data_IF_830631439694
#
_entry.id   IF_830631439694
#
_cell.length_a   1.000
_cell.length_b   1.000
_cell.length_c   1.000
_cell.angle_alpha   90.00
_cell.angle_beta   90.00
_cell.angle_gamma   90.00
#
_symmetry.space_group_name_H-M   'P 1'
#
loop_
_entity.id
_entity.type
_entity.pdbx_description
1 polymer ?
#
# COMPACT_ATOMS: atom_id res chain seq x y z
N UNK A 1 7.52 4.08 16.97
CA UNK A 1 7.22 4.77 15.31
C UNK A 1 7.60 4.00 14.67
N UNK A 2 6.80 3.44 13.75
CA UNK A 2 6.79 2.92 12.32
C UNK A 2 7.23 3.70 11.33
N UNK A 3 8.33 2.66 10.30
CA UNK A 3 9.19 3.45 9.58
C UNK A 3 7.60 4.62 8.35
N UNK A 4 6.61 4.04 7.99
CA UNK A 4 6.10 5.03 7.86
C UNK A 4 5.40 6.36 8.04
N UNK A 5 5.27 6.40 8.91
CA UNK A 5 5.54 7.57 10.43
C UNK A 5 6.35 8.63 10.25
N UNK A 6 7.73 7.83 10.36
CA UNK A 6 9.10 8.46 10.46
C UNK A 6 8.92 9.37 8.76
N UNK A 7 9.14 8.43 8.05
CA UNK A 7 8.79 9.20 6.62
C UNK A 7 7.72 9.95 5.97
N UNK A 8 6.52 9.85 6.11
CA UNK A 8 5.32 10.74 6.14
C UNK A 8 5.52 12.17 7.06
N UNK A 9 5.73 12.21 7.82
CA UNK A 9 6.38 13.23 8.60
C UNK A 9 7.60 13.74 8.42
N UNK A 10 8.54 13.17 8.60
CA UNK A 10 10.21 13.94 8.19
C UNK A 10 10.93 13.40 6.58
N UNK A 11 10.33 13.34 5.88
CA UNK A 11 10.91 12.74 4.87
C UNK A 11 11.74 11.82 4.53
N UNK A 12 12.26 11.37 5.85
CA UNK A 12 13.98 10.01 6.10
C UNK A 12 13.12 9.48 7.28
N UNK A 13 14.04 8.46 6.64
CA UNK A 13 14.63 7.19 7.50
C UNK A 13 15.70 7.93 8.51
N UNK A 14 15.23 7.61 9.94
CA UNK A 14 16.68 7.61 10.92
C UNK A 14 17.43 6.74 11.00
N UNK A 15 18.77 6.37 11.02
CA UNK A 15 19.93 5.50 11.06
C UNK A 15 19.52 4.50 11.99
N UNK A 16 18.56 4.67 13.46
CA UNK A 16 18.42 3.65 13.92
C UNK A 16 17.48 2.73 13.61
N UNK A 17 16.15 3.51 12.66
CA UNK A 17 15.61 2.97 11.95
C UNK A 17 15.80 2.02 10.84
N UNK A 18 16.52 2.57 10.19
CA UNK A 18 17.26 1.70 9.12
C UNK A 18 18.11 0.35 9.52
N UNK A 19 19.36 0.83 10.58
CA UNK A 19 19.44 -0.72 11.37
C UNK A 19 18.03 -1.90 11.83
N UNK A 20 16.92 -1.01 12.25
CA UNK A 20 16.06 -2.00 12.61
C UNK A 20 15.96 -2.57 11.07
N UNK A 21 15.59 -2.00 10.10
CA UNK A 21 14.83 -2.74 8.72
C UNK A 21 15.77 -3.49 8.55
N UNK A 22 17.03 -3.55 8.88
CA UNK A 22 18.20 -4.42 8.23
C UNK A 22 17.77 -5.79 9.35
N UNK A 23 18.04 -5.17 10.29
CA UNK A 23 17.84 -6.88 11.33
C UNK A 23 16.37 -7.29 10.91
N UNK A 24 15.86 -7.02 10.74
CA UNK A 24 13.86 -7.49 10.20
C UNK A 24 14.58 -8.66 8.83
N UNK A 25 15.12 -7.68 7.79
CA UNK A 25 15.77 -8.10 6.42
C UNK A 25 16.47 -9.59 6.92
N UNK A 26 17.58 -9.72 7.55
CA UNK A 26 18.21 -10.59 8.13
C UNK A 26 17.55 -11.69 8.74
N UNK A 27 16.52 -11.43 9.89
CA UNK A 27 15.60 -12.60 9.84
C UNK A 27 14.82 -13.32 8.60
N UNK A 28 14.70 -12.25 7.83
CA UNK A 28 13.37 -12.43 6.48
C UNK A 28 14.81 -14.23 5.70
N UNK A 29 16.06 -13.42 5.70
CA UNK A 29 17.35 -13.91 5.18
C UNK A 29 16.94 -15.38 5.49
N UNK A 30 17.53 -15.22 6.58
CA UNK A 30 17.48 -16.79 7.60
C UNK A 30 16.05 -17.74 7.13
N UNK A 31 14.78 -16.86 7.06
CA UNK A 31 13.56 -17.38 6.65
C UNK A 31 13.92 -18.26 5.22
N UNK A 32 13.94 -17.51 4.42
CA UNK A 32 14.45 -17.85 3.12
C UNK A 32 15.39 -18.97 2.93
N UNK A 33 16.53 -19.27 3.85
CA UNK A 33 17.41 -20.00 3.72
C UNK A 33 16.67 -21.68 4.37
N UNK A 34 15.90 -21.28 5.58
CA UNK A 34 16.10 -22.17 6.30
C UNK A 34 15.13 -23.28 5.79
N UNK A 35 13.57 -22.53 4.70
CA UNK A 35 12.86 -22.96 3.60
C UNK A 35 13.60 -23.48 2.43
N UNK A 36 14.91 -23.08 2.42
CA UNK A 36 15.92 -23.31 0.69
C UNK A 36 14.96 -23.24 -0.25
N UNK A 37 14.53 -21.72 -0.22
CA UNK A 37 13.70 -20.71 -1.30
C UNK A 37 15.35 -20.28 -2.23
N UNK A 38 15.36 -20.47 -3.20
CA UNK A 38 16.44 -20.18 -4.32
C UNK A 38 16.35 -19.10 -5.11
N UNK A 39 14.99 -18.49 -5.05
CA UNK A 39 14.55 -17.63 -5.96
C UNK A 39 13.18 -16.64 -5.29
N UNK A 40 14.03 -15.28 -5.16
CA UNK A 40 13.26 -14.20 -4.67
C UNK A 40 13.42 -13.30 -5.42
N UNK A 41 12.44 -12.03 -5.16
CA UNK A 41 12.90 -10.45 -5.62
C UNK A 41 12.30 -9.62 -3.89
N UNK A 42 13.02 -8.69 -4.00
CA UNK A 42 12.52 -7.73 -2.78
C UNK A 42 12.45 -6.20 -3.24
N UNK A 43 11.06 -5.51 -2.92
CA UNK A 43 10.59 -4.41 -3.26
C UNK A 43 10.13 -3.82 -2.57
N UNK A 44 10.53 -2.72 -2.47
CA UNK A 44 10.05 -1.46 -1.47
C UNK A 44 8.78 -0.34 -2.43
N UNK A 45 8.58 0.03 -1.27
CA UNK A 45 6.96 0.83 -1.97
C UNK A 45 6.99 2.25 -1.32
N UNK A 46 6.37 2.66 -0.88
CA UNK A 46 5.94 4.23 -0.52
C UNK A 46 6.74 4.83 0.65
N UNK A 47 7.14 4.09 1.31
CA UNK A 47 8.17 4.13 2.72
C UNK A 47 9.24 4.59 2.30
N UNK A 48 10.24 4.18 1.23
CA UNK A 48 11.42 3.90 0.62
C UNK A 48 11.63 4.93 -0.77
N UNK A 49 10.32 4.53 -1.38
CA UNK A 49 9.99 5.36 -2.44
C UNK A 49 9.79 7.07 -1.95
N UNK A 50 9.30 7.39 -0.63
CA UNK A 50 9.10 9.24 -0.78
C UNK A 50 10.29 9.10 0.36
N UNK A 51 11.26 8.31 0.82
CA UNK A 51 12.58 9.00 1.57
C UNK A 51 13.33 10.05 0.59
N UNK A 52 13.98 10.86 1.37
CA UNK A 52 14.70 11.74 0.51
C UNK A 52 15.89 11.06 0.70
N UNK A 53 16.53 10.20 1.82
CA UNK A 53 17.51 9.82 1.78
C UNK A 53 17.24 8.02 1.29
N UNK A 54 16.60 7.57 0.22
CA UNK A 54 16.53 6.72 -0.13
C UNK A 54 17.79 5.95 -0.64
N UNK A 55 18.35 6.65 -1.39
CA UNK A 55 19.83 6.29 -1.52
C UNK A 55 20.45 5.35 -0.49
N UNK A 56 20.58 6.35 0.51
CA UNK A 56 21.19 5.60 1.52
C UNK A 56 20.86 4.82 2.46
N UNK A 57 19.66 4.48 1.95
CA UNK A 57 18.41 3.08 2.94
C UNK A 57 18.89 2.10 1.94
N UNK A 58 19.16 2.14 0.55
CA UNK A 58 19.30 1.35 0.08
C UNK A 58 20.75 0.60 -0.09
N UNK A 59 21.34 1.52 -0.40
CA UNK A 59 22.81 1.11 0.30
C UNK A 59 23.21 0.18 1.54
N UNK A 60 22.78 0.79 2.60
CA UNK A 60 23.18 0.37 3.68
C UNK A 60 22.20 -1.58 3.82
N UNK A 61 21.06 -1.20 3.11
CA UNK A 61 20.48 -2.47 3.17
C UNK A 61 21.34 -3.50 2.49
N UNK A 62 21.57 -3.06 1.17
CA UNK A 62 22.49 -3.76 0.69
C UNK A 62 23.81 -4.57 0.85
N UNK A 63 24.63 -3.36 2.02
CA UNK A 63 25.97 -4.04 2.28
C UNK A 63 25.41 -4.63 3.98
N UNK A 64 24.59 -4.76 4.95
CA UNK A 64 24.25 -5.29 5.77
C UNK A 64 23.05 -6.55 5.71
N UNK A 65 23.02 -6.59 4.35
CA UNK A 65 21.99 -7.61 4.07
C UNK A 65 22.25 -8.67 2.97
N UNK A 66 23.17 -8.10 2.21
CA UNK A 66 23.14 -8.30 0.84
C UNK A 66 21.83 -8.35 -0.27
N UNK A 67 20.67 -8.13 0.39
CA UNK A 67 19.52 -8.05 -0.65
C UNK A 67 19.54 -7.07 -1.14
N UNK A 68 19.29 -6.90 -3.01
CA UNK A 68 19.05 -6.16 -3.70
C UNK A 68 17.80 -5.69 -3.88
N UNK A 69 16.85 -4.45 -3.24
CA UNK A 69 16.05 -3.67 -3.22
C UNK A 69 15.62 -3.09 -4.17
N UNK A 70 14.64 -3.80 -5.24
CA UNK A 70 14.11 -2.76 -6.53
C UNK A 70 13.01 -1.81 -5.60
N UNK A 71 13.28 -0.60 -5.93
CA UNK A 71 12.10 0.91 -5.01
C UNK A 71 11.31 0.93 -6.68
N UNK A 72 9.79 0.01 -6.16
CA UNK A 72 8.57 0.10 -7.32
C UNK A 72 8.00 1.98 -7.15
N UNK A 73 7.64 2.12 -8.20
CA UNK A 73 6.92 3.56 -9.16
C UNK A 73 5.18 2.73 -8.43
N UNK A 74 4.21 3.71 -8.60
CA UNK A 74 3.36 4.38 -7.64
C UNK A 74 2.44 3.13 -9.49
N UNK A 75 2.62 3.01 -10.92
CA UNK A 75 2.27 1.80 -11.50
C UNK A 75 2.58 0.35 -11.44
N UNK A 76 4.20 0.53 -11.00
CA UNK A 76 4.56 -1.20 -10.84
C UNK A 76 3.43 -1.17 -9.50
N UNK A 77 3.56 -0.91 -8.48
CA UNK A 77 2.78 -0.81 -7.47
C UNK A 77 1.23 -1.68 -7.70
N UNK A 78 0.72 -0.84 -8.65
CA UNK A 78 -0.60 -0.88 -8.78
C UNK A 78 -1.27 -2.05 -9.60
N UNK A 79 0.30 -2.12 -10.51
CA UNK A 79 0.13 -3.60 -11.78
C UNK A 79 0.59 -4.69 -10.41
N UNK A 80 1.46 -4.76 -9.73
CA UNK A 80 1.20 -6.07 -8.84
C UNK A 80 0.18 -6.63 -8.06
N UNK A 81 -0.31 -5.62 -7.56
CA UNK A 81 -1.57 -5.25 -6.63
C UNK A 81 -2.65 -6.30 -7.87
N UNK A 82 -2.96 -6.02 -9.27
CA UNK A 82 -3.91 -6.11 -10.19
C UNK A 82 -3.63 -7.88 -10.16
N UNK A 83 -2.57 -8.01 -9.86
CA UNK A 83 -2.34 -9.54 -10.64
C UNK A 83 -2.12 -10.21 -9.16
N UNK A 84 -2.29 -9.72 -7.66
CA UNK A 84 -3.01 -10.62 -6.65
C UNK A 84 -4.55 -10.77 -6.71
N UNK A 85 -4.80 -9.58 -7.12
CA UNK A 85 -6.58 -9.83 -6.94
C UNK A 85 -6.95 -10.53 -7.94
N UNK A 86 -6.32 -10.55 -9.71
CA UNK A 86 -6.86 -11.50 -10.07
C UNK A 86 -6.31 -13.04 -9.90
N UNK A 87 -5.62 -13.31 -9.04
CA UNK A 87 -5.54 -14.55 -9.01
C UNK A 87 -6.22 -14.86 -7.24
N UNK A 88 -6.40 -14.08 -6.63
CA UNK A 88 -8.18 -13.94 -5.38
C UNK A 88 -9.46 -14.70 -6.19
N UNK A 89 -9.74 -13.33 -6.90
CA UNK A 89 -10.98 -13.55 -7.59
C UNK A 89 -11.49 -14.92 -8.73
N UNK A 90 -10.17 -15.29 -9.12
CA UNK A 90 -10.06 -16.84 -10.01
C UNK A 90 -10.45 -17.97 -8.84
N UNK A 91 -9.67 -17.78 -7.16
CA UNK A 91 -10.24 -18.76 -6.69
C UNK A 91 -10.94 -18.66 -5.81
N UNK A 92 -12.05 -17.12 -5.62
CA UNK A 92 -12.87 -16.92 -5.12
C UNK A 92 -14.35 -17.32 -5.78
N UNK A 93 -14.02 -17.11 -7.47
CA UNK A 93 -14.83 -18.35 -8.48
C UNK A 93 -15.39 -19.32 -8.38
N UNK A 94 -14.37 -19.98 -8.35
CA UNK A 94 -14.39 -21.87 -8.26
C UNK A 94 -14.84 -21.92 -6.84
N UNK A 95 -14.32 -20.85 -5.95
CA UNK A 95 -15.13 -21.60 -4.17
C UNK A 95 -16.30 -21.21 -4.09
N UNK A 96 -17.21 -19.97 -4.70
CA UNK A 96 -18.52 -19.54 -4.73
C UNK A 96 -19.50 -19.85 -6.45
N UNK A 97 -18.60 -21.29 -7.11
CA UNK A 97 -19.51 -21.58 -8.04
C UNK A 97 -20.32 -20.73 -9.06
N UNK A 98 -19.37 -19.61 -9.35
CA UNK A 98 -19.55 -18.28 -10.31
C UNK A 98 -20.32 -17.04 -9.84
N UNK A 99 -20.84 -17.21 -8.45
CA UNK A 99 -21.25 -16.26 -7.92
C UNK A 99 -20.77 -14.62 -7.90
N UNK A 100 -19.58 -14.20 -7.92
CA UNK A 100 -18.76 -13.11 -8.29
C UNK A 100 -19.93 -12.54 -9.29
N UNK A 101 -20.30 -11.37 -9.12
CA UNK A 101 -20.97 -10.50 -10.45
C UNK A 101 -19.58 -10.37 -11.33
N UNK A 102 -20.64 -9.72 -12.82
CA UNK A 102 -19.02 -9.56 -13.58
C UNK A 102 -18.56 -7.81 -13.22
N UNK A 103 -19.18 -7.53 -12.56
CA UNK A 103 -18.93 -5.96 -12.73
C UNK A 103 -18.71 -5.49 -10.79
N UNK A 104 -17.34 -5.33 -10.82
CA UNK A 104 -17.21 -5.12 -9.30
C UNK A 104 -16.21 -3.72 -8.75
N UNK A 105 -16.30 -3.26 -7.41
CA UNK A 105 -15.57 -2.34 -6.97
C UNK A 105 -14.39 -3.01 -6.27
N UNK A 106 -13.17 -2.75 -6.29
CA UNK A 106 -12.18 -3.20 -5.31
C UNK A 106 -11.80 -1.95 -4.93
N UNK A 107 -11.73 -1.98 -3.04
CA UNK A 107 -11.51 -1.16 -2.21
C UNK A 107 -9.92 -1.90 -1.39
N UNK A 108 -8.80 -0.70 -1.76
CA UNK A 108 -7.46 -1.70 -0.82
C UNK A 108 -7.18 -0.14 0.03
N UNK A 109 -7.39 -0.74 1.23
CA UNK A 109 -7.22 0.46 2.37
C UNK A 109 -5.40 0.04 3.02
N UNK A 110 -4.52 0.75 2.71
CA UNK A 110 -3.14 0.70 3.12
C UNK A 110 -2.63 1.90 3.97
N UNK A 111 -1.39 1.58 4.75
CA UNK A 111 -0.98 2.73 5.44
C UNK A 111 -1.08 4.22 4.78
N UNK A 112 -0.64 4.17 3.79
CA UNK A 112 -0.05 5.01 2.87
C UNK A 112 -1.51 5.51 1.87
N UNK A 113 -2.11 4.81 1.20
CA UNK A 113 -3.12 5.18 0.41
C UNK A 113 -4.50 4.26 0.69
N UNK A 114 -5.66 4.69 -0.08
CA UNK A 114 -6.38 4.08 -0.54
C UNK A 114 -6.78 3.81 -2.04
N UNK A 115 -6.60 2.42 -2.41
CA UNK A 115 -6.88 1.85 -3.87
C UNK A 115 -7.68 1.72 -4.41
N UNK A 116 -8.44 2.24 -5.56
CA UNK A 116 -9.60 2.03 -6.16
C UNK A 116 -9.43 0.94 -7.19
N UNK A 117 -10.38 0.09 -7.59
CA UNK A 117 -9.99 -1.00 -8.64
C UNK A 117 -11.69 -1.08 -9.38
N UNK A 118 -11.94 -0.53 -10.59
CA UNK A 118 -13.15 -1.12 -11.14
C UNK A 118 -12.88 -1.91 -12.12
N UNK A 119 -13.99 -3.07 -12.18
CA UNK A 119 -13.59 -4.07 -12.88
C UNK A 119 -15.10 -4.68 -14.10
N UNK A 120 -15.44 -4.46 -15.12
CA UNK A 120 -16.62 -4.62 -15.22
C UNK A 120 -16.62 -5.33 -16.45
N UNK A 121 -17.08 -6.55 -16.96
CA UNK A 121 -17.06 -7.79 -17.36
C UNK A 121 -15.52 -8.46 -17.66
N UNK A 122 -14.62 -8.30 -16.57
CA UNK A 122 -13.97 -9.50 -16.70
C UNK A 122 -12.69 -8.18 -16.82
N UNK A 123 -13.09 -7.51 -17.73
CA UNK A 123 -12.00 -6.56 -17.53
C UNK A 123 -11.04 -5.13 -16.46
N UNK A 124 -10.25 -4.99 -16.33
CA UNK A 124 -9.82 -3.56 -15.77
C UNK A 124 -10.43 -2.89 -16.24
N UNK A 125 -11.35 -1.60 -15.52
CA UNK A 125 -12.24 -0.26 -16.68
C UNK A 125 -11.26 0.42 -16.08
N UNK A 126 -11.08 1.01 -14.33
CA UNK A 126 -10.37 1.99 -13.54
C UNK A 126 -9.29 1.67 -12.47
N UNK A 127 -8.62 1.62 -12.16
CA UNK A 127 -8.00 2.13 -11.14
C UNK A 127 -7.12 3.55 -10.78
N UNK A 128 -7.28 3.78 -9.51
CA UNK A 128 -6.80 4.91 -8.84
C UNK A 128 -6.19 4.93 -7.60
N UNK A 129 -4.80 5.65 -6.61
CA UNK A 129 -4.55 5.16 -5.74
C UNK A 129 -4.48 6.73 -5.19
N UNK A 130 -5.59 7.38 -4.24
CA UNK A 130 -5.30 7.95 -3.11
C UNK A 130 -4.80 8.28 -2.21
N UNK A 131 -3.96 9.29 -1.80
CA UNK A 131 -2.52 9.00 -0.64
C UNK A 131 -3.72 9.54 0.89
N UNK A 132 -4.94 8.87 1.08
CA UNK A 132 -5.14 9.23 2.28
C UNK A 132 -5.34 8.09 3.03
N UNK A 133 -4.24 6.81 3.27
CA UNK A 133 -4.08 5.83 3.69
C UNK A 133 -4.02 6.08 5.41
N UNK A 134 -4.52 5.40 6.15
CA UNK A 134 -4.86 5.22 7.58
C UNK A 134 -3.78 5.57 8.16
N UNK A 135 -2.26 5.71 8.10
CA UNK A 135 -1.64 6.44 8.77
C UNK A 135 -1.31 7.86 8.18
N UNK A 136 -1.60 8.14 7.02
CA UNK A 136 -1.61 9.36 6.55
C UNK A 136 -2.73 10.22 7.23
N UNK A 137 -3.86 9.57 7.46
CA UNK A 137 -4.80 10.21 8.04
C UNK A 137 -4.63 10.64 9.62
N UNK A 138 -3.53 10.06 10.04
CA UNK A 138 -3.29 9.58 11.27
C UNK A 138 -2.12 11.21 11.69
N UNK A 139 -1.24 11.36 10.63
CA UNK A 139 -0.48 12.05 10.68
C UNK A 139 -1.20 13.76 10.09
N UNK A 140 -2.18 13.74 9.20
CA UNK A 140 -3.22 15.22 9.07
C UNK A 140 -3.84 15.46 9.96
N UNK A 141 -4.41 14.82 11.22
CA UNK A 141 -5.20 15.06 12.31
C UNK A 141 -3.93 15.18 13.20
N UNK A 142 -3.89 16.10 13.79
CA UNK A 142 -3.43 16.14 15.41
C UNK A 142 -3.47 15.22 16.71
N UNK A 143 -3.39 15.04 17.38
CA UNK A 143 -3.61 14.25 18.61
C UNK A 143 -5.15 14.97 19.49
N UNK A 144 -5.04 16.06 19.58
CA UNK A 144 -6.07 17.00 20.12
C UNK A 144 -7.24 17.10 19.35
N UNK A 145 -7.07 17.17 17.91
CA UNK A 145 -8.25 16.71 17.02
C UNK A 145 -8.78 15.45 16.68
N UNK A 146 -7.87 14.05 17.17
CA UNK A 146 -8.37 13.24 16.89
C UNK A 146 -9.61 12.59 18.22
N UNK A 147 -8.85 13.14 19.18
CA UNK A 147 -9.47 13.49 20.70
C UNK A 147 -10.92 14.04 20.69
N UNK A 148 -11.03 14.74 20.04
CA UNK A 148 -12.24 15.79 19.81
C UNK A 148 -13.60 14.45 19.17
N UNK A 149 -14.57 14.60 20.23
CA UNK A 149 -15.93 14.14 19.76
C UNK A 149 -16.41 13.96 17.99
N UNK A 150 -16.11 15.26 17.67
CA UNK A 150 -16.38 15.75 16.49
C UNK A 150 -15.47 15.10 15.42
N UNK A 151 -14.46 14.80 15.72
CA UNK A 151 -13.27 13.43 15.29
C UNK A 151 -13.81 12.97 13.52
N UNK A 152 -14.94 11.92 14.55
CA UNK A 152 -15.60 11.52 13.10
C UNK A 152 -15.88 11.82 11.73
N UNK A 153 -16.77 13.02 12.15
CA UNK A 153 -17.35 13.67 11.28
C UNK A 153 -16.32 14.65 10.51
N UNK A 154 -15.67 15.47 11.13
CA UNK A 154 -14.28 15.81 10.30
C UNK A 154 -13.61 14.91 9.95
N UNK A 155 -13.01 13.94 10.05
CA UNK A 155 -12.65 12.96 9.07
C UNK A 155 -13.78 12.31 7.92
N UNK A 156 -14.57 12.00 8.04
CA UNK A 156 -15.97 11.77 7.07
C UNK A 156 -15.62 12.81 6.12
N UNK A 157 -15.63 14.58 6.48
CA UNK A 157 -16.00 15.35 5.44
C UNK A 157 -14.24 15.45 4.52
N UNK A 158 -13.46 15.51 5.52
CA UNK A 158 -12.33 15.12 4.63
C UNK A 158 -11.97 14.47 3.69
N UNK A 159 -12.39 12.78 4.01
CA UNK A 159 -12.30 11.64 3.01
C UNK A 159 -13.39 12.05 2.21
N UNK A 160 -14.59 12.55 1.81
CA UNK A 160 -15.58 12.54 1.34
C UNK A 160 -14.70 13.93 0.12
N UNK A 161 -14.46 14.86 0.32
CA UNK A 161 -13.88 15.98 -0.37
C UNK A 161 -12.74 15.20 -0.96
N UNK A 162 -11.75 14.40 -0.77
CA UNK A 162 -10.83 14.01 -1.55
C UNK A 162 -11.39 12.76 -2.46
N UNK A 163 -12.25 12.55 -2.52
CA UNK A 163 -12.83 11.17 -2.96
C UNK A 163 -13.97 11.15 -4.31
N UNK A 164 -14.41 12.91 -3.74
CA UNK A 164 -15.49 13.44 -4.63
C UNK A 164 -15.05 13.14 -6.16
N UNK A 165 -14.44 13.36 -6.63
CA UNK A 165 -13.73 13.22 -8.23
C UNK A 165 -14.05 11.81 -8.38
N UNK A 166 -13.34 11.12 -7.66
CA UNK A 166 -13.00 9.88 -7.73
C UNK A 166 -14.84 9.02 -7.76
N UNK A 167 -15.56 9.36 -7.05
CA UNK A 167 -16.91 9.27 -7.07
C UNK A 167 -18.08 9.40 -7.85
N UNK A 168 -17.77 10.55 -8.50
CA UNK A 168 -18.12 10.64 -10.30
C UNK A 168 -17.40 9.76 -11.07
N UNK A 169 -16.41 9.25 -10.99
CA UNK A 169 -16.16 8.20 -11.78
C UNK A 169 -16.62 6.80 -11.63
N UNK A 170 -16.67 6.93 -10.06
CA UNK A 170 -17.10 4.82 -10.38
C UNK A 170 -18.74 4.92 -10.53
N UNK A 171 -19.78 6.16 -9.92
CA UNK A 171 -20.85 6.04 -10.11
C UNK A 171 -21.27 5.72 -11.54
N UNK A 172 -20.22 6.40 -12.58
CA UNK A 172 -20.69 6.29 -14.24
C UNK A 172 -20.80 4.60 -14.65
N UNK A 173 -20.38 3.20 -13.61
CA UNK A 173 -20.03 2.11 -14.14
C UNK A 173 -20.93 1.54 -13.20
N UNK A 174 -21.49 0.58 -13.79
CA UNK A 174 -22.40 -0.68 -13.44
C UNK A 174 -21.36 -1.59 -12.62
N UNK A 175 -21.83 -1.79 -11.34
CA UNK A 175 -21.31 -2.29 -10.36
C UNK A 175 -22.48 -2.92 -9.63
N UNK A 176 -21.82 -4.65 -9.64
CA UNK A 176 -22.95 -5.52 -9.26
C UNK A 176 -23.02 -5.63 -7.44
#
# INVERSE_FOLDING_TARGET
TSFGEEVFNHKKLSFDSIRKLCRMLNGLKQLLSDYQVKVYAVYATAVIREADNARSILDLIRVNTGFNVQVVDMPQEIYFKHFALQYLLRRFNKEQEGRLGRNFLFVDITSGCVGLTVWEHGALCFQHNVHIGTLRLLETFKTNQRDSRYFPEALGEYIHAIMEPLWMFVRNHQID
#
